data_IF_352389454339
#
_entry.id   IF_352389454339
#
_cell.length_a   1.000
_cell.length_b   1.000
_cell.length_c   1.000
_cell.angle_alpha   90.00
_cell.angle_beta   90.00
_cell.angle_gamma   90.00
#
_symmetry.space_group_name_H-M   'P 1'
#
loop_
_entity.id
_entity.type
_entity.pdbx_description
1 polymer ?
#
# COMPACT_ATOMS: atom_id res chain seq x y z
N UNK A 1 6.29 7.02 5.60
CA UNK A 1 5.47 6.41 4.93
C UNK A 1 5.72 6.58 3.44
N UNK A 2 6.56 7.56 2.82
CA UNK A 2 6.61 7.67 1.47
C UNK A 2 7.10 6.30 1.09
N UNK A 3 8.36 5.62 1.40
CA UNK A 3 8.62 4.35 0.84
C UNK A 3 7.77 3.56 1.20
N UNK A 4 6.94 3.04 1.97
CA UNK A 4 5.63 2.27 1.88
C UNK A 4 4.99 2.91 0.79
N UNK A 5 4.42 3.97 0.71
CA UNK A 5 3.92 3.92 -0.89
C UNK A 5 4.50 3.43 -1.32
N UNK A 6 5.43 3.98 -2.08
CA UNK A 6 6.03 3.72 -3.25
C UNK A 6 5.88 2.06 -3.49
N UNK A 7 6.33 1.38 -2.47
CA UNK A 7 6.14 -0.34 -2.49
C UNK A 7 4.67 -0.81 -2.81
N UNK A 8 3.74 -0.02 -2.26
CA UNK A 8 2.61 -0.27 -2.20
C UNK A 8 2.10 -0.17 -4.31
N UNK A 9 2.75 1.34 -4.73
CA UNK A 9 3.08 1.42 -5.70
C UNK A 9 2.90 0.32 -6.88
N UNK A 10 4.44 0.06 -6.70
CA UNK A 10 4.76 -1.14 -7.43
C UNK A 10 4.08 -2.52 -6.93
N UNK A 11 3.63 -3.09 -5.49
CA UNK A 11 2.94 -3.48 -6.23
C UNK A 11 1.57 -3.97 -6.50
N UNK A 12 0.63 -2.47 -6.50
CA UNK A 12 -0.69 -2.24 -7.87
C UNK A 12 0.14 -2.95 -9.40
N UNK A 13 1.57 -2.50 -9.51
CA UNK A 13 1.82 -2.32 -10.41
C UNK A 13 2.41 -3.72 -11.29
N UNK A 14 2.55 -4.59 -10.35
CA UNK A 14 2.53 -6.03 -10.51
C UNK A 14 4.21 -5.72 -10.53
N UNK A 15 4.71 -5.04 -9.98
CA UNK A 15 6.56 -4.89 -10.04
C UNK A 15 6.75 -4.91 -8.59
N UNK A 16 6.57 -5.59 -7.54
CA UNK A 16 7.20 -5.22 -6.38
C UNK A 16 7.57 -6.76 -6.77
N UNK A 17 8.49 -6.98 -5.93
CA UNK A 17 9.34 -8.33 -5.21
C UNK A 17 7.99 -9.21 -4.54
N UNK A 18 8.55 -10.64 -4.26
CA UNK A 18 7.55 -11.35 -4.06
C UNK A 18 6.94 -11.58 -2.75
N UNK A 19 7.95 -10.69 -1.54
CA UNK A 19 7.68 -10.76 -0.54
C UNK A 19 6.94 -9.60 -0.39
N UNK A 20 6.82 -8.13 -0.53
CA UNK A 20 6.03 -7.24 -0.73
C UNK A 20 4.83 -7.78 -1.01
N UNK A 21 4.98 -8.18 -2.48
CA UNK A 21 3.49 -8.75 -2.86
C UNK A 21 2.69 -9.46 -1.92
N UNK A 22 3.74 -10.38 -1.64
CA UNK A 22 2.02 -11.43 -0.66
C UNK A 22 2.19 -10.62 0.73
N UNK A 23 2.79 -9.87 1.25
CA UNK A 23 2.55 -9.16 2.57
C UNK A 23 0.94 -7.94 1.98
N UNK A 24 1.21 -7.12 0.91
CA UNK A 24 0.08 -6.45 0.75
C UNK A 24 -0.88 -7.38 0.67
N UNK A 25 -0.77 -8.32 -0.11
CA UNK A 25 -1.60 -9.17 -0.56
C UNK A 25 -2.37 -10.14 0.58
N UNK A 26 -1.51 -10.75 1.55
CA UNK A 26 -2.36 -10.57 2.76
C UNK A 26 -3.08 -9.88 3.30
N UNK A 27 -2.47 -8.54 3.66
CA UNK A 27 -3.03 -6.76 4.32
C UNK A 27 -4.63 -7.09 3.69
N UNK A 28 -4.65 -7.22 1.70
CA UNK A 28 -5.88 -6.64 1.65
C UNK A 28 -6.85 -7.40 1.90
N UNK A 29 -6.48 -9.14 1.90
CA UNK A 29 -7.33 -10.23 2.52
C UNK A 29 -7.81 -10.20 3.87
N UNK A 30 -6.95 -9.48 4.63
CA UNK A 30 -7.07 -9.66 5.75
C UNK A 30 -8.71 -9.06 6.95
N UNK A 31 -9.11 -9.72 7.41
CA UNK A 31 -10.64 -8.88 7.72
C UNK A 31 -9.73 -8.17 9.05
N UNK A 32 -10.97 -7.25 9.69
CA UNK A 32 -10.37 -5.59 10.78
C UNK A 32 -9.16 -6.49 11.79
N UNK A 33 -9.97 -7.69 12.49
CA UNK A 33 -9.18 -7.62 13.63
C UNK A 33 -7.76 -8.43 13.32
N UNK A 34 -7.67 -9.31 11.68
CA UNK A 34 -6.17 -9.97 11.38
C UNK A 34 -5.31 -8.31 11.38
N UNK A 35 -6.23 -7.36 10.56
CA UNK A 35 -5.65 -6.72 10.05
C UNK A 35 -4.69 -5.60 10.95
N UNK A 36 -5.48 -5.96 12.54
CA UNK A 36 -5.16 -5.31 13.56
C UNK A 36 -3.60 -5.55 14.07
N UNK A 37 -3.62 -7.07 14.38
CA UNK A 37 -2.76 -8.01 14.62
C UNK A 37 -1.42 -7.36 13.69
N UNK A 38 -1.74 -7.57 12.42
CA UNK A 38 -0.80 -7.31 11.05
C UNK A 38 -0.13 -5.53 11.29
N UNK A 39 -0.70 -5.11 12.16
CA UNK A 39 -0.43 -3.42 12.38
C UNK A 39 0.71 -3.28 13.46
N UNK A 40 0.63 -4.29 14.47
CA UNK A 40 1.92 -4.25 15.31
C UNK A 40 3.41 -4.89 14.22
N UNK A 41 3.42 -5.16 13.37
CA UNK A 41 4.32 -5.79 13.06
C UNK A 41 5.09 -4.81 11.64
N UNK A 42 3.86 -4.64 11.00
CA UNK A 42 3.75 -3.64 9.80
C UNK A 42 2.60 -2.63 9.81
N UNK A 43 3.13 -1.49 10.83
CA UNK A 43 1.96 -0.68 10.81
C UNK A 43 1.78 0.63 9.22
N UNK A 44 2.46 0.97 8.96
CA UNK A 44 2.87 1.43 7.79
C UNK A 44 2.07 1.02 6.63
N UNK A 45 2.43 -0.31 6.45
CA UNK A 45 1.65 -1.09 5.09
C UNK A 45 0.23 -1.58 5.42
N UNK A 46 -0.24 -1.53 6.90
CA UNK A 46 -2.01 -1.52 7.25
C UNK A 46 -2.57 0.02 6.31
N UNK A 47 -1.45 0.39 7.25
CA UNK A 47 -2.49 2.16 7.06
C UNK A 47 -2.33 2.57 5.54
N UNK A 48 -1.53 2.28 4.43
CA UNK A 48 -1.40 2.43 3.38
C UNK A 48 -3.02 1.54 2.57
N UNK A 49 -2.65 -0.04 3.09
CA UNK A 49 -4.05 -0.40 2.63
C UNK A 49 -5.29 0.17 3.37
N UNK A 50 -5.14 0.32 4.14
CA UNK A 50 -6.52 1.20 5.03
C UNK A 50 -6.55 2.10 3.96
N UNK A 51 -5.70 3.18 3.69
CA UNK A 51 -5.98 4.86 3.43
C UNK A 51 -7.14 4.14 1.40
N UNK A 52 -6.35 3.11 1.09
CA UNK A 52 -6.79 2.58 -0.18
C UNK A 52 -8.01 2.48 -0.32
N UNK A 53 -8.54 1.52 0.72
CA UNK A 53 -9.55 1.08 0.70
C UNK A 53 -10.73 2.48 1.38
N UNK A 54 -10.35 3.10 1.89
CA UNK A 54 -11.45 4.23 2.50
C UNK A 54 -10.91 5.71 2.60
N UNK A 55 -10.39 6.35 1.52
CA UNK A 55 -10.29 7.60 1.29
C UNK A 55 -10.13 7.67 -0.18
N UNK A 56 -11.37 8.42 -0.85
CA UNK A 56 -11.43 8.68 -1.91
C UNK A 56 -10.47 9.25 -2.29
N UNK A 57 -9.81 8.72 -3.61
CA UNK A 57 -8.95 9.71 -4.57
C UNK A 57 -7.21 9.47 -3.81
N UNK A 58 -7.14 8.62 -3.22
CA UNK A 58 -5.99 7.93 -2.31
C UNK A 58 -5.01 7.51 -3.55
N UNK A 59 -5.72 6.33 -4.55
CA UNK A 59 -4.56 5.76 -5.10
C UNK A 59 -4.23 6.78 -5.90
N UNK A 60 -5.22 7.84 -7.30
CA UNK A 60 -5.03 8.35 -7.82
C UNK A 60 -3.61 9.50 -7.46
N UNK A 61 -3.95 10.12 -6.07
CA UNK A 61 -2.33 10.72 -5.91
C UNK A 61 -1.36 9.59 -5.57
N UNK A 62 -1.53 8.84 -5.49
CA UNK A 62 -0.23 7.74 -5.86
C UNK A 62 0.33 8.02 -6.78
N UNK A 63 -0.52 7.68 -8.00
CA UNK A 63 -0.44 7.76 -9.16
C UNK A 63 0.15 8.93 -10.07
N UNK A 64 -0.44 10.20 -9.42
CA UNK A 64 0.18 11.63 -9.87
C UNK A 64 1.74 11.58 -9.44
N UNK A 65 1.76 10.41 -7.88
CA UNK A 65 3.36 11.17 -7.43
C UNK A 65 4.67 10.42 -7.78
N UNK A 66 3.72 9.44 -8.50
CA UNK A 66 4.62 8.38 -8.83
C UNK A 66 5.04 8.08 -10.43
N UNK A 67 3.96 8.41 -11.09
CA UNK A 67 3.47 8.00 -12.43
C UNK A 67 4.30 9.04 -13.65
N UNK A 68 4.33 10.42 -13.11
CA UNK A 68 4.61 11.54 -13.25
C UNK A 68 6.22 12.24 -12.60
N UNK A 69 7.36 11.56 -13.42
CA UNK A 69 8.46 11.96 -13.38
C UNK A 69 8.65 13.48 -13.09
N UNK A 70 7.46 14.70 -13.80
CA UNK A 70 7.83 15.86 -13.72
C UNK A 70 7.36 17.02 -12.40
N UNK A 71 6.54 15.82 -11.66
CA UNK A 71 5.91 16.38 -10.43
C UNK A 71 7.34 16.17 -9.49
N UNK A 72 7.86 15.19 -9.13
CA UNK A 72 9.17 15.15 -8.47
C UNK A 72 9.69 16.53 -8.08
#
# INVERSE_FOLDING_TARGET
>A
MDKVELEFYFFMKGQAGSFTTNLFKTIMSADFGNQYKLSFGFPDEVSVVQKYKNEDGYWENLLNKFDNPESV
#
